data_IF_645695450970
#
_entry.id   IF_645695450970
#
_cell.length_a   1.000
_cell.length_b   1.000
_cell.length_c   1.000
_cell.angle_alpha   90.00
_cell.angle_beta   90.00
_cell.angle_gamma   90.00
#
_symmetry.space_group_name_H-M   'P 1'
#
loop_
_entity.id
_entity.type
_entity.pdbx_description
1 polymer ?
#
# COMPACT_ATOMS: atom_id res chain seq x y z
N UNK A 1 2.06 -24.11 -11.30
CA UNK A 1 1.44 -25.12 -9.93
C UNK A 1 0.87 -24.19 -8.92
N UNK A 2 0.35 -23.81 -8.28
CA UNK A 2 -0.02 -23.23 -7.18
C UNK A 2 0.72 -23.77 -5.94
N UNK A 3 1.75 -22.69 -5.20
CA UNK A 3 2.55 -23.62 -4.15
C UNK A 3 1.84 -23.88 -3.02
N UNK A 4 1.89 -25.07 -2.47
CA UNK A 4 1.04 -25.58 -1.25
C UNK A 4 1.03 -24.17 -0.27
N UNK A 5 -0.11 -23.91 -0.14
CA UNK A 5 0.16 -23.14 1.36
C UNK A 5 -0.08 -21.27 0.89
N UNK A 6 0.01 -21.17 -0.09
CA UNK A 6 -0.23 -19.43 -0.47
C UNK A 6 -1.52 -19.44 -1.00
N UNK A 7 -2.61 -19.48 0.17
CA UNK A 7 -3.51 -18.84 -0.51
C UNK A 7 -4.05 -17.31 -0.74
N UNK A 8 -4.91 -16.74 -1.60
CA UNK A 8 -5.08 -15.59 -2.26
C UNK A 8 -5.19 -14.24 -0.39
N UNK A 9 -5.23 -15.28 0.48
CA UNK A 9 -5.12 -14.29 2.08
C UNK A 9 -3.58 -14.26 1.92
N UNK A 10 -2.71 -15.03 2.19
CA UNK A 10 -1.49 -14.56 2.33
C UNK A 10 -0.50 -13.46 0.97
N UNK A 11 -1.19 -13.40 -0.09
CA UNK A 11 -0.82 -12.22 -0.48
C UNK A 11 -1.23 -10.99 -0.44
N UNK A 12 -2.85 -11.01 0.34
CA UNK A 12 -3.29 -9.88 0.42
C UNK A 12 -2.27 -9.32 1.80
N UNK A 13 -2.35 -10.20 2.82
CA UNK A 13 -1.48 -10.12 3.75
C UNK A 13 0.00 -8.83 3.75
N UNK A 14 0.72 -9.77 2.68
CA UNK A 14 1.91 -9.44 2.15
C UNK A 14 1.78 -8.12 0.92
N UNK A 15 0.72 -8.11 0.31
CA UNK A 15 0.62 -6.76 -0.22
C UNK A 15 0.96 -5.66 1.21
N UNK A 16 -0.31 -5.72 2.02
CA UNK A 16 -0.70 -4.70 3.08
C UNK A 16 0.26 -4.17 3.47
N UNK A 17 1.33 -5.65 4.42
CA UNK A 17 2.75 -5.18 5.15
C UNK A 17 3.96 -4.26 3.81
N UNK A 18 3.63 -4.75 2.82
CA UNK A 18 4.77 -4.06 2.18
C UNK A 18 4.44 -2.69 1.43
N UNK A 19 2.59 -2.53 1.75
CA UNK A 19 2.01 -0.97 1.49
C UNK A 19 2.45 -0.30 2.65
N UNK A 20 2.05 -0.83 3.99
CA UNK A 20 2.20 -0.12 5.37
C UNK A 20 4.20 0.35 5.51
N UNK A 21 4.64 -0.52 4.90
CA UNK A 21 6.47 -0.24 5.11
C UNK A 21 6.61 0.89 4.13
N UNK A 22 6.06 1.13 2.86
CA UNK A 22 6.33 2.02 2.12
C UNK A 22 6.35 3.73 2.44
N UNK A 23 4.59 3.20 2.57
CA UNK A 23 4.12 4.69 3.49
C UNK A 23 5.04 5.04 4.47
N UNK A 24 5.21 4.29 5.86
CA UNK A 24 6.19 4.44 6.35
C UNK A 24 7.31 4.97 6.43
N UNK A 25 8.24 4.56 5.39
CA UNK A 25 9.49 4.97 4.72
C UNK A 25 9.04 6.35 4.38
N UNK A 26 8.54 6.27 3.31
CA UNK A 26 8.10 7.86 2.78
C UNK A 26 7.92 9.18 3.84
N UNK A 27 7.46 8.62 5.29
CA UNK A 27 7.44 9.56 6.37
C UNK A 27 8.97 9.81 6.84
N UNK A 28 9.94 9.31 6.07
CA UNK A 28 11.32 9.91 6.71
C UNK A 28 11.99 11.28 6.08
N UNK A 29 12.55 11.89 6.83
CA UNK A 29 13.17 13.08 6.08
C UNK A 29 14.10 12.46 4.73
N UNK A 30 14.23 12.69 3.87
CA UNK A 30 14.83 12.28 2.79
C UNK A 30 15.88 12.06 2.56
N UNK A 31 17.19 12.19 3.61
CA UNK A 31 18.30 11.44 3.80
C UNK A 31 18.23 10.33 4.27
N UNK A 32 17.41 9.97 4.94
CA UNK A 32 17.04 8.40 6.10
C UNK A 32 16.39 7.78 4.96
N UNK A 33 15.88 7.78 4.45
CA UNK A 33 14.65 6.77 3.32
C UNK A 33 15.63 6.13 2.25
N UNK A 34 15.81 4.90 2.48
CA UNK A 34 16.24 3.62 1.92
C UNK A 34 15.45 3.48 0.72
N UNK A 35 16.52 4.83 -0.37
CA UNK A 35 15.65 4.29 -1.43
C UNK A 35 15.70 3.14 -2.31
N UNK A 36 16.81 2.50 -2.17
CA UNK A 36 17.06 1.05 -3.38
C UNK A 36 16.06 0.13 -2.24
N UNK A 37 15.57 -0.08 -1.02
CA UNK A 37 14.33 -0.70 -0.44
C UNK A 37 13.23 -0.38 -1.15
N UNK A 38 13.13 1.04 -0.93
CA UNK A 38 11.76 1.27 -1.51
C UNK A 38 11.30 1.20 -2.51
N UNK A 39 12.27 1.13 -3.63
CA UNK A 39 11.84 0.88 -5.37
C UNK A 39 11.79 -0.39 -5.36
N UNK A 40 12.37 -1.50 -4.55
CA UNK A 40 11.97 -2.76 -5.01
C UNK A 40 10.63 -3.16 -4.00
N UNK A 41 10.29 -2.68 -3.02
CA UNK A 41 9.07 -2.93 -2.62
C UNK A 41 8.19 -2.05 -3.26
N UNK A 42 8.10 -1.10 -4.15
CA UNK A 42 6.99 -0.35 -5.40
C UNK A 42 7.16 -1.52 -6.24
N UNK A 43 8.10 -2.01 -6.37
CA UNK A 43 8.08 -3.55 -7.83
C UNK A 43 7.18 -4.34 -7.53
N UNK A 44 7.55 -4.96 -5.77
CA UNK A 44 6.84 -6.12 -5.44
C UNK A 44 5.33 -5.88 -5.22
N UNK A 45 4.68 -4.63 -4.89
CA UNK A 45 3.47 -4.21 -5.15
C UNK A 45 3.13 -4.16 -6.74
N UNK A 46 3.74 -3.62 -7.86
CA UNK A 46 3.72 -4.11 -8.97
C UNK A 46 3.40 -5.48 -9.19
N UNK A 47 4.56 -6.58 -9.29
CA UNK A 47 4.56 -7.41 -9.65
C UNK A 47 3.31 -8.59 -9.55
N UNK A 48 1.81 -8.00 -8.48
CA UNK A 48 1.57 -9.01 -7.65
C UNK A 48 0.13 -8.70 -8.13
N UNK A 49 -0.73 -7.45 -7.98
CA UNK A 49 -2.09 -6.86 -7.92
C UNK A 49 -2.48 -6.35 -9.04
N UNK A 50 -3.71 -6.02 -9.16
CA UNK A 50 -4.17 -4.85 -9.97
C UNK A 50 -3.95 -3.91 -9.00
N UNK A 51 -3.64 -2.38 -10.04
CA UNK A 51 -3.01 -0.99 -9.80
C UNK A 51 -4.29 -1.04 -8.21
N UNK A 52 -5.21 -1.24 -8.70
CA UNK A 52 -6.32 -0.35 -7.92
C UNK A 52 -6.53 -1.02 -6.35
N UNK A 53 -6.32 -2.45 -6.14
CA UNK A 53 -5.74 -2.76 -5.16
C UNK A 53 -4.93 -2.57 -3.96
N UNK A 54 -3.43 -2.15 -5.31
CA UNK A 54 -2.26 -1.45 -4.38
C UNK A 54 -2.87 -0.18 -3.87
N UNK A 55 -3.63 0.70 -4.83
CA UNK A 55 -4.01 2.54 -4.09
C UNK A 55 -4.92 2.14 -2.44
N UNK A 56 -5.43 1.18 -2.80
CA UNK A 56 -6.77 0.95 -1.81
C UNK A 56 -5.29 0.41 -0.57
N UNK A 57 -4.61 -0.48 -0.70
CA UNK A 57 -3.79 -0.84 0.92
C UNK A 57 -3.14 0.07 1.12
N UNK A 58 -2.05 1.14 0.07
CA UNK A 58 -1.50 2.34 0.36
C UNK A 58 -2.09 3.30 1.15
N UNK A 59 -3.75 3.38 0.70
CA UNK A 59 -4.45 4.38 1.31
C UNK A 59 -5.20 3.68 2.87
N UNK A 60 -5.10 2.72 2.87
CA UNK A 60 -5.53 2.09 4.74
C UNK A 60 -4.23 2.02 5.02
N UNK A 61 -2.81 1.85 4.80
CA UNK A 61 -2.28 2.02 5.19
C UNK A 61 -1.72 3.31 5.79
N UNK A 62 -1.80 4.05 5.20
CA UNK A 62 -1.64 5.53 5.79
C UNK A 62 -3.11 6.00 6.73
N UNK A 63 -3.79 5.25 6.15
CA UNK A 63 -5.32 6.19 7.57
C UNK A 63 -4.79 5.17 8.93
N UNK A 64 -3.89 4.03 8.96
CA UNK A 64 -3.84 3.76 10.38
C UNK A 64 -2.54 3.78 10.62
N UNK A 65 -1.50 4.90 9.85
CA UNK A 65 -0.26 5.40 10.52
C UNK A 65 -0.84 6.96 10.70
N UNK A 66 -1.72 7.12 10.33
CA UNK A 66 -2.26 8.80 10.42
C UNK A 66 -3.86 8.76 10.97
N UNK A 67 -4.26 8.58 12.00
CA UNK A 67 -5.40 8.42 12.83
C UNK A 67 -5.80 9.56 12.61
N UNK A 68 -5.49 10.72 13.08
CA UNK A 68 -5.94 12.38 13.16
C UNK A 68 -6.17 13.01 11.55
N UNK A 69 -6.02 12.16 10.43
CA UNK A 69 -6.26 12.62 8.98
C UNK A 69 -7.33 12.67 9.03
N UNK A 70 -7.98 13.20 8.01
CA UNK A 70 -9.38 13.20 7.23
C UNK A 70 -8.77 12.18 5.99
N UNK A 71 -9.32 10.60 6.49
CA UNK A 71 -9.25 9.30 5.43
C UNK A 71 -10.49 9.21 4.49
N UNK A 72 -10.87 10.74 3.75
CA UNK A 72 -11.47 10.47 2.81
C UNK A 72 -10.88 11.68 2.07
N UNK A 73 -9.91 12.49 2.76
CA UNK A 73 -8.62 13.14 2.16
C UNK A 73 -7.74 12.33 1.72
N UNK A 74 -7.25 11.39 2.18
CA UNK A 74 -6.58 10.12 2.35
C UNK A 74 -6.61 9.41 1.12
N UNK A 75 -7.79 8.88 1.06
CA UNK A 75 -8.53 8.24 0.00
C UNK A 75 -8.51 8.39 -1.62
N UNK A 76 -8.93 9.78 -1.41
CA UNK A 76 -8.79 10.84 -2.83
C UNK A 76 -7.12 11.03 -2.89
N UNK A 77 -6.25 10.97 -1.74
CA UNK A 77 -4.60 11.43 -2.46
C UNK A 77 -4.12 10.08 -3.52
N UNK A 78 -4.85 8.87 -3.23
CA UNK A 78 -5.25 7.75 -3.72
C UNK A 78 -5.34 7.27 -5.10
N UNK A 79 -5.99 8.29 -5.12
CA UNK A 79 -7.22 8.03 -6.87
C UNK A 79 -8.26 7.16 -6.13
N UNK A 80 -8.51 7.21 -5.11
CA UNK A 80 -9.96 6.55 -4.76
C UNK A 80 -11.27 7.35 -4.71
N UNK A 81 -12.02 7.53 -5.47
CA UNK A 81 -13.30 8.26 -5.35
C UNK A 81 -14.46 7.63 -4.37
N UNK A 82 -15.37 8.42 -4.02
CA UNK A 82 -16.80 7.69 -3.20
C UNK A 82 -17.41 7.35 -4.93
N UNK A 83 -17.40 7.33 -5.82
CA UNK A 83 -18.16 7.46 -7.34
C UNK A 83 -17.95 5.65 -7.86
N UNK A 84 -16.86 5.13 -6.96
CA UNK A 84 -16.84 3.41 -7.30
C UNK A 84 -18.14 2.70 -6.65
N UNK A 85 -18.18 3.06 -5.46
CA UNK A 85 -19.18 2.72 -4.57
C UNK A 85 -20.91 3.57 -5.29
N UNK A 86 -21.22 3.00 -5.83
CA UNK A 86 -22.54 3.43 -6.09
C UNK A 86 -23.56 2.10 -6.07
#
# INVERSE_FOLDING_TARGET
MPKKGVTGHDGWVVTEALATALVALEQLPPKHQPQAHMDDIRKLLADGREPAAVSLHLAQAKCRLFPDLDRLEIYREYGISSDEYG
#
